data_IF_530643399817
#
_entry.id   IF_530643399817
#
_cell.length_a   1.000
_cell.length_b   1.000
_cell.length_c   1.000
_cell.angle_alpha   90.00
_cell.angle_beta   90.00
_cell.angle_gamma   90.00
#
_symmetry.space_group_name_H-M   'P 1'
#
loop_
_entity.id
_entity.type
_entity.pdbx_description
1 polymer ?
#
# COMPACT_ATOMS: atom_id res chain seq x y z
N UNK A 1 14.23 18.69 -21.16
CA UNK A 1 13.82 19.48 -19.68
C UNK A 1 14.78 18.71 -18.38
N UNK A 2 14.91 19.07 -17.26
CA UNK A 2 15.43 18.54 -16.41
C UNK A 2 14.01 17.63 -15.33
N UNK A 3 13.96 16.55 -15.12
CA UNK A 3 12.33 16.84 -13.85
C UNK A 3 13.47 16.92 -12.48
N UNK A 4 12.76 17.52 -11.61
CA UNK A 4 12.76 18.34 -10.33
C UNK A 4 12.06 17.65 -9.58
N UNK A 5 12.18 16.93 -8.29
CA UNK A 5 11.67 15.87 -7.68
C UNK A 5 11.69 16.90 -6.07
N UNK A 6 10.18 16.50 -5.12
CA UNK A 6 11.02 17.53 -4.34
C UNK A 6 9.87 16.46 -3.14
N UNK A 7 10.52 15.87 -2.02
CA UNK A 7 9.98 15.29 -0.93
C UNK A 7 9.50 15.77 0.12
N UNK A 8 8.36 16.45 0.43
CA UNK A 8 7.91 17.36 1.44
C UNK A 8 6.57 16.57 2.29
N UNK A 9 7.06 16.89 3.86
CA UNK A 9 6.04 16.40 4.57
C UNK A 9 5.16 17.36 4.86
N UNK A 10 3.46 17.25 4.22
CA UNK A 10 2.14 18.04 4.43
C UNK A 10 1.89 18.21 5.30
N UNK A 11 2.37 17.63 6.65
CA UNK A 11 2.14 17.87 7.90
C UNK A 11 2.82 18.49 8.88
N UNK A 12 3.21 19.04 8.24
CA UNK A 12 4.74 20.44 8.65
C UNK A 12 4.45 21.39 8.72
N UNK A 13 4.68 22.29 9.58
CA UNK A 13 4.74 23.75 9.62
C UNK A 13 5.65 24.42 8.43
N UNK A 14 6.90 23.27 7.80
CA UNK A 14 8.05 23.88 7.50
C UNK A 14 7.61 24.09 5.74
N UNK A 15 6.00 23.49 5.32
CA UNK A 15 5.71 23.31 3.95
C UNK A 15 5.29 24.62 3.52
N UNK A 16 4.84 25.68 4.59
CA UNK A 16 4.37 27.10 4.11
C UNK A 16 5.93 27.78 4.04
N UNK A 17 6.76 27.74 3.79
CA UNK A 17 8.01 28.48 4.00
C UNK A 17 8.72 27.83 3.07
N UNK A 18 8.33 26.29 1.99
CA UNK A 18 9.23 25.62 1.45
C UNK A 18 9.50 26.30 0.04
N UNK A 19 10.21 26.05 -0.62
CA UNK A 19 9.98 26.49 -2.55
C UNK A 19 8.94 26.14 -2.63
N UNK A 20 8.67 24.69 -2.61
CA UNK A 20 7.89 24.26 -3.48
C UNK A 20 6.33 24.36 -2.70
N UNK A 21 6.26 25.14 -2.15
CA UNK A 21 4.17 25.41 -1.34
C UNK A 21 3.56 25.81 -2.96
N UNK A 22 3.68 27.03 -3.61
CA UNK A 22 3.35 26.89 -4.70
C UNK A 22 3.78 26.06 -5.98
N UNK A 23 2.33 25.40 -6.74
CA UNK A 23 2.79 24.69 -7.67
C UNK A 23 2.80 25.69 -9.30
N UNK A 24 3.55 25.38 -9.50
CA UNK A 24 3.69 25.96 -11.24
C UNK A 24 3.11 24.78 -12.24
N UNK A 25 2.38 25.60 -13.43
CA UNK A 25 1.81 24.91 -14.35
C UNK A 25 2.56 23.09 -15.16
N UNK A 26 2.35 22.68 -14.75
CA UNK A 26 2.74 21.07 -15.59
C UNK A 26 3.38 20.54 -14.35
N UNK A 27 2.93 20.80 -12.90
CA UNK A 27 4.13 20.13 -11.65
C UNK A 27 2.68 18.87 -11.40
N UNK A 28 3.66 17.57 -10.97
CA UNK A 28 2.74 16.41 -10.22
C UNK A 28 2.98 16.36 -9.25
N UNK A 29 2.35 16.55 -8.48
CA UNK A 29 2.18 15.62 -7.47
C UNK A 29 1.83 14.39 -6.93
N UNK A 30 2.37 13.34 -5.99
CA UNK A 30 2.22 11.79 -5.22
C UNK A 30 2.19 12.32 -4.13
N UNK A 31 1.37 11.55 -3.60
CA UNK A 31 0.73 11.41 -2.05
C UNK A 31 0.96 9.63 -1.91
N UNK A 32 1.78 9.36 -0.87
CA UNK A 32 2.57 8.07 -0.90
C UNK A 32 1.27 7.41 0.33
N UNK A 33 0.79 6.41 0.05
CA UNK A 33 -0.29 5.84 0.55
C UNK A 33 0.53 5.42 2.20
N UNK A 34 -0.58 5.74 3.29
CA UNK A 34 0.10 5.43 4.24
C UNK A 34 0.34 3.94 5.34
N UNK A 35 1.37 3.15 5.80
CA UNK A 35 1.81 1.80 6.12
C UNK A 35 0.38 1.07 6.34
N UNK A 36 -0.81 1.43 6.90
CA UNK A 36 -1.99 0.77 6.90
C UNK A 36 -2.20 0.48 5.36
N UNK A 37 -2.90 1.16 4.72
CA UNK A 37 -3.56 1.05 3.05
C UNK A 37 -2.72 1.24 2.20
N UNK A 38 -1.64 0.85 2.51
CA UNK A 38 -0.55 0.07 1.84
C UNK A 38 -0.60 -1.69 2.02
N UNK A 39 -1.03 -1.90 3.46
CA UNK A 39 -0.84 -3.26 3.88
C UNK A 39 -2.43 -3.42 3.56
N UNK A 40 -2.82 -2.74 3.79
CA UNK A 40 -4.04 -3.51 3.14
C UNK A 40 -4.63 -3.61 1.46
N UNK A 41 -3.75 -3.13 0.81
CA UNK A 41 -3.53 -3.04 -0.85
C UNK A 41 -2.80 -4.57 -0.74
N UNK A 42 -1.67 -4.70 0.05
CA UNK A 42 -0.76 -5.98 -0.16
C UNK A 42 -1.02 -7.03 0.60
N UNK A 43 -2.35 -7.00 1.57
CA UNK A 43 -3.03 -7.98 2.28
C UNK A 43 -3.62 -9.23 1.09
N UNK A 44 -2.26 -10.35 0.93
CA UNK A 44 -2.30 -10.94 0.11
C UNK A 44 -3.83 -11.88 0.05
N UNK A 45 -4.27 -11.74 -1.39
CA UNK A 45 -5.42 -12.34 -1.32
C UNK A 45 -5.93 -13.39 -1.13
N UNK A 46 -4.77 -14.41 -1.07
CA UNK A 46 -4.47 -16.03 -1.64
C UNK A 46 -4.54 -16.65 -0.20
N UNK A 47 -4.32 -15.44 0.92
CA UNK A 47 -3.85 -16.15 2.08
C UNK A 47 -5.77 -16.90 2.74
N UNK A 48 -6.93 -16.47 2.36
CA UNK A 48 -7.92 -17.01 2.62
C UNK A 48 -7.85 -18.09 1.37
N UNK A 49 -7.09 -18.16 0.15
CA UNK A 49 -7.16 -19.07 -0.78
C UNK A 49 -6.64 -20.60 0.14
N UNK A 50 -4.85 -20.09 0.70
CA UNK A 50 -4.70 -21.09 1.28
C UNK A 50 -5.20 -21.66 2.40
N UNK A 51 -5.97 -21.08 3.38
CA UNK A 51 -6.41 -21.75 4.34
C UNK A 51 -7.42 -22.78 3.36
N UNK A 52 -8.32 -22.05 3.27
CA UNK A 52 -9.79 -23.05 2.06
C UNK A 52 -8.85 -24.17 1.49
N UNK A 53 -7.98 -24.42 1.06
CA UNK A 53 -7.19 -25.79 0.56
C UNK A 53 -6.71 -26.62 1.49
N UNK A 54 -5.89 -25.68 2.54
CA UNK A 54 -5.78 -26.32 4.12
C UNK A 54 -7.12 -27.22 4.44
N UNK A 55 -8.09 -26.50 4.79
CA UNK A 55 -9.78 -26.96 5.36
C UNK A 55 -9.66 -28.62 4.25
N UNK A 56 -9.57 -28.03 3.41
CA UNK A 56 -10.22 -29.11 2.29
C UNK A 56 -9.33 -30.61 2.45
N UNK A 57 -8.10 -30.30 2.19
CA UNK A 57 -6.97 -31.88 2.43
C UNK A 57 -7.39 -32.61 4.44
N UNK A 58 -7.56 -31.32 5.18
CA UNK A 58 -8.15 -32.37 6.51
C UNK A 58 -9.21 -32.64 6.79
N UNK A 59 -10.13 -32.29 5.95
CA UNK A 59 -11.37 -32.86 5.63
C UNK A 59 -11.13 -34.12 5.10
N UNK A 60 -10.67 -34.43 3.92
CA UNK A 60 -10.42 -35.61 3.28
C UNK A 60 -9.80 -36.53 3.94
N UNK A 61 -9.00 -36.22 5.20
CA UNK A 61 -7.67 -36.92 5.80
C UNK A 61 -8.44 -37.39 6.79
N UNK A 62 -9.44 -36.93 7.52
CA UNK A 62 -10.12 -37.03 8.52
C UNK A 62 -11.32 -37.81 8.19
N UNK A 63 -11.71 -38.13 6.29
CA UNK A 63 -13.39 -38.83 5.89
C UNK A 63 -12.87 -40.38 5.89
N UNK A 64 -11.31 -40.38 5.49
CA UNK A 64 -10.50 -41.63 5.07
C UNK A 64 -9.69 -42.10 6.63
N UNK A 65 -9.58 -41.41 7.53
CA UNK A 65 -8.99 -41.71 8.59
C UNK A 65 -9.66 -42.96 9.70
N UNK A 66 -11.25 -42.19 9.24
CA UNK A 66 -12.16 -42.60 10.08
C UNK A 66 -12.85 -44.47 9.90
#
# INVERSE_FOLDING_TARGET
>A
GRIKTYDVDLRSNNLFTSAVYYLQQNDIIYVAPNKATSQSASANQNSGLFISIAGVIISIITLIAR
#
